data_IF_116020683567
#
_entry.id   IF_116020683567
#
_cell.length_a   1.000
_cell.length_b   1.000
_cell.length_c   1.000
_cell.angle_alpha   90.00
_cell.angle_beta   90.00
_cell.angle_gamma   90.00
#
_symmetry.space_group_name_H-M   'P 1'
#
loop_
_entity.id
_entity.type
_entity.pdbx_description
1 polymer ?
#
# COMPACT_ATOMS: atom_id res chain seq x y z
N UNK A 1 14.78 -3.20 -3.22
CA UNK A 1 15.52 -2.02 -3.04
C UNK A 1 14.00 -1.10 -3.75
N UNK A 2 12.86 -0.99 -3.74
CA UNK A 2 12.15 -0.15 -4.11
C UNK A 2 11.59 0.83 -2.91
N UNK A 3 11.00 0.03 -1.84
CA UNK A 3 9.87 0.42 -0.78
C UNK A 3 10.66 1.75 0.04
N UNK A 4 11.69 2.02 0.24
CA UNK A 4 12.91 3.12 0.49
C UNK A 4 12.51 4.27 0.01
N UNK A 5 12.40 3.74 -1.26
CA UNK A 5 12.16 5.43 -2.61
C UNK A 5 10.91 6.25 -2.78
N UNK A 6 10.53 5.29 -2.49
CA UNK A 6 8.27 5.44 -2.78
C UNK A 6 8.12 6.11 -1.00
N UNK A 7 8.59 5.30 0.07
CA UNK A 7 8.13 5.91 1.24
C UNK A 7 8.64 7.66 1.37
N UNK A 8 9.67 8.01 0.83
CA UNK A 8 10.69 9.09 1.19
C UNK A 8 9.65 10.18 0.02
N UNK A 9 8.88 10.08 -1.22
CA UNK A 9 8.61 10.41 -2.05
C UNK A 9 6.97 10.65 -1.45
N UNK A 10 6.46 9.67 -0.62
CA UNK A 10 5.44 9.63 -0.32
C UNK A 10 5.40 10.52 0.94
N UNK A 11 6.01 10.18 1.81
CA UNK A 11 6.55 11.26 3.30
C UNK A 11 6.91 12.86 2.04
N UNK A 12 7.16 12.95 1.46
CA UNK A 12 7.39 14.40 0.89
C UNK A 12 5.91 15.32 0.15
N UNK A 13 5.07 14.32 0.16
CA UNK A 13 3.79 14.89 -0.49
C UNK A 13 2.93 15.05 0.72
N UNK A 14 2.70 14.53 1.77
CA UNK A 14 2.01 14.86 2.95
C UNK A 14 2.81 15.71 3.64
N UNK A 15 4.46 16.15 3.65
CA UNK A 15 4.83 17.43 4.03
C UNK A 15 4.29 18.44 3.70
N UNK A 16 4.23 18.50 2.04
CA UNK A 16 4.01 19.78 1.43
C UNK A 16 2.12 19.62 1.23
N UNK A 17 1.32 18.78 2.15
CA UNK A 17 0.12 19.19 2.38
C UNK A 17 0.27 20.15 3.35
N UNK A 18 1.04 20.06 4.34
CA UNK A 18 1.39 20.51 5.83
C UNK A 18 1.68 21.72 5.23
N UNK A 19 2.56 22.06 4.57
CA UNK A 19 3.25 23.13 4.17
C UNK A 19 2.10 24.28 3.24
N UNK A 20 1.17 24.14 2.65
CA UNK A 20 0.24 24.69 2.12
C UNK A 20 -1.51 24.61 3.16
N UNK A 21 -1.36 23.96 4.23
CA UNK A 21 -1.98 24.27 5.69
C UNK A 21 -3.29 23.00 5.09
N UNK A 22 -3.11 22.54 4.11
CA UNK A 22 -4.16 21.31 4.05
C UNK A 22 -4.93 20.33 5.11
N UNK A 23 -3.39 20.24 6.04
CA UNK A 23 -3.49 19.38 7.07
C UNK A 23 -2.64 20.00 8.35
N UNK A 24 -2.68 19.85 9.47
CA UNK A 24 -1.80 19.92 10.87
C UNK A 24 -1.30 19.06 10.64
N UNK A 25 -0.57 18.98 12.08
CA UNK A 25 0.65 18.26 12.57
C UNK A 25 0.50 17.26 12.59
N UNK A 26 -0.86 16.84 13.72
CA UNK A 26 -1.05 15.45 13.94
C UNK A 26 -1.87 14.61 13.05
N UNK A 27 -2.48 15.42 12.11
CA UNK A 27 -3.22 14.76 10.53
C UNK A 27 -1.81 14.10 10.05
N UNK A 28 -0.96 14.85 10.07
CA UNK A 28 0.29 14.47 9.05
C UNK A 28 1.23 13.18 10.10
N UNK A 29 1.23 13.49 10.66
CA UNK A 29 2.09 12.33 12.35
C UNK A 29 0.92 11.01 11.67
N UNK A 30 -0.06 11.22 11.94
CA UNK A 30 -1.59 10.13 11.58
C UNK A 30 -1.25 9.16 10.07
N UNK A 31 -0.92 10.40 9.49
CA UNK A 31 -1.28 9.64 7.93
C UNK A 31 0.35 8.81 7.61
N UNK A 32 1.51 9.65 8.35
CA UNK A 32 2.38 9.35 8.07
C UNK A 32 2.43 7.82 9.27
N UNK A 33 2.37 7.41 9.91
CA UNK A 33 2.28 6.46 10.63
C UNK A 33 1.18 5.20 10.30
N UNK A 34 -0.03 5.15 10.11
CA UNK A 34 -0.54 4.49 8.99
C UNK A 34 -0.14 4.20 7.45
N UNK A 35 0.35 4.50 7.00
CA UNK A 35 0.42 4.79 5.38
C UNK A 35 1.53 3.42 5.78
N UNK A 36 2.80 3.96 6.41
CA UNK A 36 3.87 2.98 7.20
C UNK A 36 3.35 1.80 7.25
N UNK A 37 2.55 1.63 8.50
CA UNK A 37 2.05 0.61 9.19
C UNK A 37 1.04 -0.52 7.72
N UNK A 38 0.19 0.12 6.92
CA UNK A 38 -0.09 -0.36 5.93
C UNK A 38 0.95 -0.96 4.69
N UNK A 39 1.78 -0.38 4.39
CA UNK A 39 2.41 -0.66 3.46
C UNK A 39 3.85 -1.95 4.33
N UNK A 40 3.98 -1.87 5.15
CA UNK A 40 4.82 -3.60 6.08
C UNK A 40 3.82 -4.70 6.10
N UNK A 41 2.49 -4.19 6.08
CA UNK A 41 1.38 -5.19 6.33
C UNK A 41 1.34 -5.98 4.82
N UNK A 42 1.41 -4.82 3.95
CA UNK A 42 0.84 -4.92 2.42
C UNK A 42 2.76 -6.22 2.00
N UNK A 43 4.47 -5.29 1.70
CA UNK A 43 4.88 -6.43 2.18
C UNK A 43 5.13 -7.93 2.51
N UNK A 44 4.15 -8.16 3.83
CA UNK A 44 4.60 -9.48 4.55
C UNK A 44 3.57 -10.15 4.15
N UNK A 45 2.43 -9.76 3.35
CA UNK A 45 1.18 -10.27 2.42
C UNK A 45 2.18 -10.57 1.46
N UNK A 46 2.37 -9.73 0.62
CA UNK A 46 3.25 -10.47 -0.27
C UNK A 46 4.10 -11.68 0.13
N UNK A 47 5.00 -11.14 0.55
CA UNK A 47 6.06 -12.28 1.10
C UNK A 47 5.17 -13.68 1.53
N UNK A 48 3.82 -13.57 2.26
CA UNK A 48 2.85 -14.69 2.53
C UNK A 48 3.01 -15.76 1.25
N UNK A 49 2.51 -14.69 0.11
CA UNK A 49 2.49 -15.86 -1.30
C UNK A 49 3.34 -16.75 -1.86
N UNK A 50 4.69 -16.40 -1.53
CA UNK A 50 6.00 -16.87 -2.68
C UNK A 50 5.95 -18.30 -1.77
N UNK A 51 5.43 -19.07 -1.03
CA UNK A 51 4.90 -20.67 -0.84
C UNK A 51 3.68 -21.26 -1.77
N UNK A 52 3.13 -20.46 -2.35
CA UNK A 52 1.97 -20.73 -2.55
C UNK A 52 2.29 -20.93 -4.09
N UNK A 53 3.03 -19.77 -4.57
CA UNK A 53 3.19 -19.15 -5.96
C UNK A 53 4.54 -20.36 -6.38
N UNK A 54 4.97 -20.80 -5.70
CA UNK A 54 6.22 -21.86 -5.72
C UNK A 54 5.01 -23.50 -6.26
N UNK A 55 4.28 -23.85 -4.95
CA UNK A 55 3.14 -24.88 -5.27
C UNK A 55 2.87 -25.03 -6.46
N UNK A 56 1.96 -23.71 -7.14
CA UNK A 56 1.53 -23.78 -8.37
C UNK A 56 2.50 -23.77 -9.43
N UNK A 57 3.43 -22.90 -9.20
CA UNK A 57 5.01 -23.29 -10.66
C UNK A 57 4.88 -24.65 -11.17
N UNK A 58 4.76 -25.41 -9.59
CA UNK A 58 5.44 -26.68 -9.80
C UNK A 58 4.30 -27.62 -10.48
N UNK A 59 3.13 -27.43 -10.14
CA UNK A 59 1.57 -28.09 -10.35
C UNK A 59 1.30 -27.68 -11.61
N UNK A 60 1.01 -26.39 -12.13
CA UNK A 60 0.34 -25.92 -12.97
C UNK A 60 1.11 -25.16 -14.06
N UNK A 61 2.55 -24.69 -13.65
CA UNK A 61 3.38 -24.28 -14.60
C UNK A 61 2.88 -23.01 -14.52
N UNK A 62 4.27 -22.39 -15.07
CA UNK A 62 4.40 -20.82 -14.92
C UNK A 62 3.12 -19.90 -14.77
N UNK A 63 2.61 -19.90 -16.13
CA UNK A 63 1.36 -19.03 -16.66
C UNK A 63 0.13 -19.12 -14.91
N UNK A 64 0.36 -20.21 -15.22
CA UNK A 64 -1.04 -20.23 -13.89
C UNK A 64 -0.52 -19.91 -12.88
N UNK A 65 0.85 -20.05 -12.22
CA UNK A 65 1.16 -19.16 -11.10
C UNK A 65 1.15 -18.00 -11.27
N UNK A 66 1.51 -17.03 -12.03
CA UNK A 66 1.85 -15.84 -12.49
C UNK A 66 0.73 -15.36 -12.63
N UNK A 67 -0.62 -15.51 -13.62
CA UNK A 67 -2.38 -15.22 -13.41
C UNK A 67 -2.33 -15.27 -11.82
N UNK A 68 -2.42 -16.26 -11.32
CA UNK A 68 -2.54 -16.45 -9.59
C UNK A 68 -2.17 -15.07 -9.03
N UNK A 69 -0.90 -15.32 -9.21
CA UNK A 69 -0.24 -14.18 -8.00
C UNK A 69 -0.48 -12.73 -8.49
N UNK A 70 -0.62 -12.00 -9.67
CA UNK A 70 -1.52 -11.31 -10.08
C UNK A 70 -2.45 -10.95 -9.70
N UNK A 71 -3.19 -12.10 -9.79
CA UNK A 71 -4.73 -11.74 -9.36
C UNK A 71 -4.71 -11.56 -7.92
N UNK A 72 -4.05 -12.06 -6.83
CA UNK A 72 -3.54 -11.79 -5.10
C UNK A 72 -3.40 -9.96 -5.22
N UNK A 73 -2.39 -9.86 -5.93
CA UNK A 73 -1.90 -8.59 -6.03
C UNK A 73 -2.95 -7.63 -6.09
N UNK A 74 -3.79 -7.40 -7.20
CA UNK A 74 -4.53 -6.78 -7.25
C UNK A 74 -5.64 -6.54 -6.26
N UNK A 75 -6.28 -8.08 -5.66
CA UNK A 75 -6.59 -7.51 -4.61
C UNK A 75 -6.09 -7.16 -3.49
N UNK A 76 -5.15 -7.11 -2.91
CA UNK A 76 -4.22 -7.05 -2.16
C UNK A 76 -4.57 -5.14 -2.26
N UNK A 77 -3.82 -4.25 -3.49
CA UNK A 77 -4.26 -3.07 -4.05
C UNK A 77 -5.41 -2.37 -3.67
N UNK A 78 -6.28 -3.39 -4.30
CA UNK A 78 -7.75 -2.62 -3.89
C UNK A 78 -7.95 -2.75 -2.93
N UNK A 79 -7.88 -3.33 -2.01
CA UNK A 79 -8.47 -3.55 -0.68
C UNK A 79 -7.34 -1.90 0.36
N UNK A 80 -6.10 -2.02 -0.55
CA UNK A 80 -5.32 -0.67 0.13
C UNK A 80 -6.09 0.12 -0.07
N UNK A 81 -6.38 0.47 -1.52
CA UNK A 81 -7.01 1.61 -2.21
C UNK A 81 -8.23 1.97 -1.69
N UNK A 82 -9.38 1.58 -0.92
CA UNK A 82 -10.26 1.43 -0.17
C UNK A 82 -10.20 2.06 1.09
N UNK A 83 -8.97 1.24 1.77
CA UNK A 83 -8.76 1.58 3.30
C UNK A 83 -8.28 3.04 3.45
N UNK A 84 -7.73 3.15 2.71
CA UNK A 84 -6.92 4.48 2.23
C UNK A 84 -7.40 5.68 1.85
N UNK A 85 -8.61 5.61 1.10
CA UNK A 85 -10.09 6.42 1.24
C UNK A 85 -11.16 6.43 2.27
N UNK A 86 -11.34 5.41 2.99
CA UNK A 86 -11.79 5.26 4.20
C UNK A 86 -10.96 6.20 5.54
N UNK A 87 -10.46 6.08 5.07
CA UNK A 87 -9.13 7.33 6.56
C UNK A 87 -8.96 8.97 6.09
N UNK A 88 -9.27 9.27 4.65
CA UNK A 88 -9.22 10.33 3.87
C UNK A 88 -10.42 11.21 4.16
N UNK A 89 -11.36 10.22 3.93
CA UNK A 89 -12.98 10.49 4.13
C UNK A 89 -13.08 10.87 5.63
N UNK A 90 -12.62 10.06 6.64
CA UNK A 90 -12.78 10.22 8.18
C UNK A 90 -11.97 11.20 8.80
N UNK A 91 -11.09 11.71 8.04
CA UNK A 91 -10.28 13.22 8.24
C UNK A 91 -10.95 14.24 7.86
N UNK A 92 -12.44 14.14 6.54
CA UNK A 92 -12.27 15.46 6.30
C UNK A 92 -11.77 15.52 5.02
N UNK A 93 -10.58 14.88 4.47
CA UNK A 93 -9.77 15.51 3.51
C UNK A 93 -10.40 14.84 2.15
N UNK A 94 -10.54 15.88 1.66
CA UNK A 94 -11.17 15.73 0.26
C UNK A 94 -9.51 15.79 -0.82
N UNK A 95 -9.84 14.68 -1.25
CA UNK A 95 -8.71 14.06 -2.46
C UNK A 95 -9.26 15.24 -3.55
N UNK A 96 -8.59 15.69 -4.45
CA UNK A 96 -9.36 16.19 -6.18
C UNK A 96 -9.65 15.13 -7.11
#
# INVERSE_FOLDING_TARGET
>A
MSSSTDDRDWIARVEALREQGAINDEEEATLVRHLSERRAGLEQSMAALVPEYRRRLAADGQTAADDWVAAQARGLGEADARATRELLDGMGIALP
#
